data_IF_567444397559
#
_entry.id   IF_567444397559
#
_cell.length_a   1.000
_cell.length_b   1.000
_cell.length_c   1.000
_cell.angle_alpha   90.00
_cell.angle_beta   90.00
_cell.angle_gamma   90.00
#
_symmetry.space_group_name_H-M   'P 1'
#
loop_
_entity.id
_entity.type
_entity.pdbx_description
1 polymer ?
#
# COMPACT_ATOMS: atom_id res chain seq x y z
N UNK A 1 -9.78 -15.74 5.15
CA UNK A 1 -9.42 -15.91 3.65
C UNK A 1 -8.12 -16.44 3.90
N UNK A 2 -8.25 -17.82 2.61
CA UNK A 2 -7.01 -18.72 2.39
C UNK A 2 -5.76 -17.97 1.39
N UNK A 3 -4.92 -17.98 2.07
CA UNK A 3 -3.74 -17.28 1.92
C UNK A 3 -3.43 -18.05 0.39
N UNK A 4 -3.42 -19.43 0.39
CA UNK A 4 -2.95 -20.33 -0.77
C UNK A 4 -4.08 -19.68 -1.72
N UNK A 5 -5.40 -19.38 -1.51
CA UNK A 5 -6.11 -18.84 -2.18
C UNK A 5 -5.82 -17.51 -3.32
N UNK A 6 -5.05 -16.47 -2.16
CA UNK A 6 -4.76 -15.48 -2.94
C UNK A 6 -3.44 -15.56 -3.27
N UNK A 7 -2.72 -16.41 -3.65
CA UNK A 7 -1.62 -16.73 -4.07
C UNK A 7 -2.09 -17.65 -5.73
N UNK A 8 -2.61 -18.57 -5.61
CA UNK A 8 -3.53 -19.17 -6.55
C UNK A 8 -4.57 -18.30 -7.36
N UNK A 9 -4.81 -17.21 -6.69
CA UNK A 9 -5.83 -16.59 -7.60
C UNK A 9 -4.76 -15.68 -8.81
N UNK A 10 -4.37 -14.61 -7.75
CA UNK A 10 -2.95 -14.17 -8.43
C UNK A 10 -2.53 -14.97 -9.92
N UNK A 11 -1.65 -15.85 -9.69
CA UNK A 11 -1.16 -16.70 -10.75
C UNK A 11 -2.06 -17.06 -11.76
N UNK A 12 -3.73 -17.28 -11.51
CA UNK A 12 -4.14 -17.30 -12.19
C UNK A 12 -5.10 -16.11 -12.85
N UNK A 13 -4.95 -15.28 -12.59
CA UNK A 13 -5.16 -13.74 -12.89
C UNK A 13 -4.16 -13.22 -13.54
N UNK A 14 -2.85 -14.37 -13.73
CA UNK A 14 -1.64 -13.58 -14.59
C UNK A 14 -0.73 -12.56 -14.13
N UNK A 15 -0.60 -12.99 -13.40
CA UNK A 15 0.03 -12.10 -12.02
C UNK A 15 1.13 -12.18 -11.95
N UNK A 16 2.28 -11.93 -11.82
CA UNK A 16 3.92 -12.23 -11.67
C UNK A 16 4.28 -11.90 -9.99
N UNK A 17 3.23 -11.21 -9.54
CA UNK A 17 3.49 -10.42 -7.96
C UNK A 17 1.70 -9.76 -7.74
N UNK A 18 2.03 -9.93 -6.11
CA UNK A 18 0.91 -9.48 -5.46
C UNK A 18 1.35 -8.05 -5.59
N UNK A 19 0.42 -7.35 -5.24
CA UNK A 19 -0.02 -6.00 -4.46
C UNK A 19 0.53 -5.68 -2.95
N UNK A 20 1.28 -4.63 -2.59
CA UNK A 20 1.79 -4.51 -1.52
C UNK A 20 0.74 -4.72 -0.29
N UNK A 21 -0.57 -4.31 -0.75
CA UNK A 21 -1.54 -4.46 0.63
C UNK A 21 -1.47 -6.35 0.53
N UNK A 22 -1.73 -7.13 -0.39
CA UNK A 22 -1.56 -8.61 -0.02
C UNK A 22 -0.72 -9.23 0.07
N UNK A 23 0.98 -8.44 -0.76
CA UNK A 23 1.90 -9.14 -0.02
C UNK A 23 2.15 -8.75 1.92
N UNK A 24 2.00 -7.47 2.26
CA UNK A 24 2.12 -7.26 3.50
C UNK A 24 0.89 -8.70 4.16
N UNK A 25 -0.12 -8.85 4.19
CA UNK A 25 -1.04 -9.30 4.50
C UNK A 25 -0.41 -10.82 4.50
N UNK A 26 0.16 -11.33 3.76
CA UNK A 26 0.77 -12.73 3.15
C UNK A 26 1.65 -12.97 4.55
N UNK A 27 2.45 -11.43 4.81
CA UNK A 27 3.86 -11.77 5.87
C UNK A 27 3.24 -11.72 7.23
N UNK A 28 2.15 -11.06 7.14
CA UNK A 28 2.00 -10.65 8.72
C UNK A 28 1.09 -12.39 9.19
N UNK A 29 0.56 -12.67 8.09
CA UNK A 29 0.27 -14.14 8.77
C UNK A 29 1.06 -15.91 9.05
N UNK A 30 2.26 -15.04 8.50
CA UNK A 30 3.53 -15.88 8.81
C UNK A 30 4.23 -15.04 9.79
N UNK A 31 3.36 -14.38 10.54
CA UNK A 31 3.99 -13.63 12.30
C UNK A 31 4.67 -12.84 12.22
N UNK A 32 5.18 -12.26 10.26
CA UNK A 32 6.41 -10.87 9.93
C UNK A 32 5.46 -9.79 10.57
N UNK A 33 6.22 -9.28 11.11
CA UNK A 33 5.68 -7.41 11.49
C UNK A 33 5.30 -6.39 10.44
N UNK A 34 4.20 -6.17 10.16
CA UNK A 34 4.24 -5.14 9.25
C UNK A 34 3.29 -3.90 9.70
N UNK A 35 3.43 -2.75 9.25
CA UNK A 35 2.83 -1.52 9.52
C UNK A 35 1.42 -1.71 9.59
N UNK A 36 0.87 -0.70 10.34
CA UNK A 36 -0.45 -0.18 10.32
C UNK A 36 -1.11 0.44 8.62
N UNK A 37 -2.34 -0.53 8.19
CA UNK A 37 -2.61 0.30 7.18
C UNK A 37 -4.05 -0.23 6.70
N UNK A 38 -4.68 0.46 6.28
CA UNK A 38 -5.44 0.34 5.74
C UNK A 38 -5.96 0.64 4.50
N UNK A 39 -6.07 0.02 3.63
CA UNK A 39 -6.77 0.39 1.88
C UNK A 39 -8.14 0.62 1.62
N UNK A 40 -7.87 1.80 1.39
CA UNK A 40 -9.43 2.43 1.15
C UNK A 40 -9.92 2.96 -0.83
N UNK A 41 -11.14 2.57 -1.08
CA UNK A 41 -11.33 3.10 -2.18
C UNK A 41 -10.76 4.54 -2.64
N UNK A 42 -9.68 4.77 -3.77
CA UNK A 42 -9.22 5.99 -4.10
C UNK A 42 -10.20 7.17 -4.09
N UNK A 43 -12.01 6.92 -4.69
CA UNK A 43 -12.57 7.94 -5.21
C UNK A 43 -13.48 8.07 -3.62
N UNK A 44 -13.27 7.74 -2.67
CA UNK A 44 -13.75 7.63 -1.30
C UNK A 44 -12.93 9.20 -0.21
N UNK A 45 -12.86 10.30 -0.29
CA UNK A 45 -12.12 10.92 0.49
C UNK A 45 -12.63 10.23 1.76
N UNK A 46 -13.95 10.28 2.13
CA UNK A 46 -14.26 9.84 3.37
C UNK A 46 -13.65 8.69 4.07
N UNK A 47 -13.55 7.32 3.46
CA UNK A 47 -12.82 6.06 3.60
C UNK A 47 -11.32 6.46 3.98
N UNK A 48 -10.62 7.14 2.66
CA UNK A 48 -9.05 8.11 2.93
C UNK A 48 -9.13 8.63 4.63
N UNK A 49 -10.12 9.90 4.84
CA UNK A 49 -10.26 10.18 5.83
C UNK A 49 -10.46 9.43 7.32
N UNK A 50 -11.20 8.51 7.22
CA UNK A 50 -11.26 7.48 8.22
C UNK A 50 -10.23 6.81 8.32
N UNK A 51 -9.68 6.43 7.44
CA UNK A 51 -8.39 5.42 7.97
C UNK A 51 -7.40 5.85 8.27
N UNK A 52 -7.26 7.22 7.81
CA UNK A 52 -5.77 8.04 8.64
C UNK A 52 -6.43 8.47 9.87
N UNK A 53 -7.66 8.94 10.49
CA UNK A 53 -7.94 9.11 11.92
C UNK A 53 -7.78 7.51 12.91
N UNK A 54 -8.03 6.29 11.72
CA UNK A 54 -8.23 5.07 13.01
C UNK A 54 -6.72 4.84 13.14
N UNK A 55 -5.14 5.25 12.23
CA UNK A 55 -3.90 4.56 12.16
C UNK A 55 -3.52 5.93 13.29
N UNK A 56 -3.97 7.23 12.80
CA UNK A 56 -3.11 8.13 13.43
C UNK A 56 -2.00 8.84 13.02
N UNK A 57 -2.18 10.07 12.49
CA UNK A 57 -0.98 11.06 12.28
C UNK A 57 0.74 10.86 12.97
N UNK A 58 1.58 11.43 11.90
CA UNK A 58 1.19 11.74 10.59
C UNK A 58 1.43 9.97 9.91
N UNK A 59 0.83 10.45 8.91
CA UNK A 59 0.87 9.13 8.22
C UNK A 59 1.20 8.96 6.93
N UNK A 60 1.59 7.75 5.99
CA UNK A 60 1.97 7.60 4.65
C UNK A 60 0.68 7.46 3.42
N UNK A 61 0.32 8.15 2.87
CA UNK A 61 -0.16 7.87 1.46
C UNK A 61 0.14 6.74 0.40
N UNK A 62 -0.39 6.02 -0.65
CA UNK A 62 0.68 4.98 -1.45
C UNK A 62 -1.01 4.53 -2.25
N UNK A 63 -0.30 4.82 -3.72
CA UNK A 63 -1.09 3.95 -4.77
C UNK A 63 -0.90 2.67 -4.43
N UNK A 64 -1.82 1.61 -4.66
CA UNK A 64 -1.46 0.52 -4.40
C UNK A 64 -2.61 -0.50 -5.51
N UNK A 65 -1.53 -1.35 -6.01
CA UNK A 65 -2.47 -1.97 -7.29
C UNK A 65 -1.05 -3.31 -7.64
N UNK A 66 -1.83 -4.16 -8.24
CA UNK A 66 -0.67 -5.46 -8.52
C UNK A 66 0.10 -4.86 -9.68
N UNK A 67 0.04 -4.32 -10.94
CA UNK A 67 0.77 -3.48 -11.74
C UNK A 67 1.64 -2.29 -11.57
N UNK A 68 1.26 -1.88 -10.12
CA UNK A 68 2.07 -0.49 -9.42
C UNK A 68 3.61 -0.84 -9.11
N UNK A 69 4.33 -1.24 -9.68
CA UNK A 69 6.08 -1.45 -9.09
C UNK A 69 6.74 -0.45 -9.24
N UNK A 70 7.25 0.20 -8.19
CA UNK A 70 8.66 1.59 -8.70
C UNK A 70 8.12 2.56 -8.39
N UNK A 71 7.12 2.23 -7.09
CA UNK A 71 5.80 3.23 -6.35
C UNK A 71 6.89 5.02 -6.62
N UNK A 72 7.40 4.70 -5.61
CA UNK A 72 8.57 6.16 -5.14
C UNK A 72 9.19 7.06 -6.73
N UNK A 73 9.62 5.83 -7.07
CA UNK A 73 9.96 6.89 -8.48
C UNK A 73 9.20 7.53 -9.72
N UNK A 74 7.93 6.93 -9.61
CA UNK A 74 6.54 7.46 -9.97
C UNK A 74 6.31 8.56 -9.19
N UNK A 75 6.65 8.79 -8.06
CA UNK A 75 5.67 10.02 -7.03
C UNK A 75 4.62 9.64 -7.24
N UNK A 76 4.61 8.09 -6.31
CA UNK A 76 3.07 7.23 -6.50
C UNK A 76 3.11 7.15 -4.67
N UNK A 77 3.94 8.04 -3.96
CA UNK A 77 4.12 7.73 -2.47
C UNK A 77 4.35 9.23 -2.00
N UNK A 78 3.43 9.17 -0.98
CA UNK A 78 3.27 10.77 0.08
C UNK A 78 3.65 10.27 1.47
N UNK A 79 4.96 10.79 1.63
CA UNK A 79 5.47 10.65 3.36
C UNK A 79 4.94 12.24 4.87
N UNK A 80 5.12 11.39 5.81
CA UNK A 80 4.61 12.17 6.96
C UNK A 80 3.45 13.29 6.42
N UNK A 81 2.41 12.86 5.86
CA UNK A 81 1.48 13.76 5.98
C UNK A 81 0.57 13.95 7.44
N UNK A 82 0.39 15.10 7.74
CA UNK A 82 0.06 15.31 9.32
C UNK A 82 -1.22 15.68 9.59
N UNK A 83 -2.00 15.64 8.69
CA UNK A 83 -3.57 16.47 9.16
C UNK A 83 -4.62 15.98 7.55
N UNK A 84 -6.02 16.18 7.92
CA UNK A 84 -6.58 15.63 6.67
C UNK A 84 -6.56 16.95 5.70
N UNK A 85 -6.00 17.96 5.96
CA UNK A 85 -5.86 18.57 4.28
C UNK A 85 -4.98 18.10 4.07
N UNK A 86 -3.95 18.27 4.05
CA UNK A 86 -2.42 17.16 3.73
C UNK A 86 -3.21 16.01 2.82
N UNK A 87 -3.89 15.26 3.39
CA UNK A 87 -3.87 14.13 2.91
C UNK A 87 -4.95 14.19 1.80
N UNK A 88 -5.63 14.84 1.62
CA UNK A 88 -6.87 14.87 0.80
C UNK A 88 -6.35 15.81 -0.03
N UNK A 89 -5.12 16.79 0.04
CA UNK A 89 -4.45 17.24 -1.61
C UNK A 89 -3.68 16.42 -1.88
N UNK A 90 -3.25 15.47 -1.14
CA UNK A 90 -2.06 14.38 -1.52
C UNK A 90 -2.96 13.24 -2.46
N UNK A 91 -3.92 13.01 -1.99
CA UNK A 91 -5.16 11.94 -2.67
C UNK A 91 -5.51 12.27 -3.90
N UNK A 92 -5.90 13.75 -4.24
CA UNK A 92 -5.87 14.22 -5.07
C UNK A 92 -5.28 14.29 -5.63
N UNK A 93 -4.20 14.75 -6.22
CA UNK A 93 -2.38 14.42 -6.64
C UNK A 93 -2.10 12.85 -7.32
N UNK A 94 -2.51 11.93 -6.41
CA UNK A 94 -2.20 10.81 -6.46
C UNK A 94 -3.08 10.45 -7.45
N UNK A 95 -4.47 10.58 -7.68
CA UNK A 95 -5.63 10.03 -7.85
C UNK A 95 -5.28 10.42 -9.78
N UNK A 96 -4.59 11.83 -9.88
CA UNK A 96 -4.67 12.50 -11.18
C UNK A 96 -3.15 11.23 -11.91
N UNK A 97 -2.39 11.20 -10.58
CA UNK A 97 -1.29 10.31 -11.43
C UNK A 97 -1.00 8.94 -11.52
N UNK A 98 -2.47 8.43 -11.14
CA UNK A 98 -2.79 7.01 -11.03
C UNK A 98 -3.77 6.64 -12.18
N UNK A 99 -4.08 8.08 -12.71
CA UNK A 99 -5.64 8.06 -14.18
C UNK A 99 -4.91 6.87 -15.35
N UNK A 100 -6.07 6.25 -15.70
CA UNK A 100 -5.40 5.18 -16.40
C UNK A 100 -4.19 4.01 -16.25
N UNK A 101 -4.24 3.81 -14.54
CA UNK A 101 -3.15 3.13 -14.21
C UNK A 101 -4.25 1.82 -13.36
N UNK A 102 -4.08 0.74 -13.69
CA UNK A 102 -4.72 -0.59 -12.97
C UNK A 102 -4.33 -0.41 -11.18
N UNK A 103 -5.16 0.38 -10.74
CA UNK A 103 -5.03 1.14 -9.42
C UNK A 103 -6.18 0.40 -8.54
N UNK A 104 -5.85 -0.58 -7.21
CA UNK A 104 -7.16 -1.00 -7.03
C UNK A 104 -7.46 -0.17 -5.88
N UNK A 105 -6.55 0.80 -5.03
CA UNK A 105 -7.05 1.86 -3.87
C UNK A 105 -5.41 2.03 -3.36
N UNK A 106 -5.55 3.38 -2.72
CA UNK A 106 -4.87 4.40 -1.48
C UNK A 106 -4.67 3.36 -0.57
N UNK A 107 -3.17 3.25 -0.12
CA UNK A 107 -2.99 2.60 1.20
C UNK A 107 -2.70 3.85 2.17
N UNK A 108 -3.47 3.72 2.84
CA UNK A 108 -2.59 4.77 4.35
C UNK A 108 -2.22 3.56 5.23
N UNK A 109 -1.25 4.75 5.38
CA UNK A 109 -0.15 3.54 6.48
C UNK A 109 0.26 4.51 7.21
N UNK A 110 0.69 4.25 8.57
CA UNK A 110 1.33 4.76 9.77
C UNK A 110 3.25 5.07 9.37
N UNK A 111 3.13 6.19 9.66
CA UNK A 111 4.62 6.87 9.22
C UNK A 111 6.01 6.58 10.46
N UNK A 112 6.80 5.37 10.04
CA UNK A 112 7.50 4.91 11.17
C UNK A 112 8.54 5.25 10.85
N UNK A 113 9.27 5.90 12.09
CA UNK A 113 10.74 6.46 12.22
C UNK A 113 11.79 5.29 13.15
N UNK A 114 12.87 4.88 11.83
CA UNK A 114 13.45 3.69 12.52
C UNK A 114 15.21 4.43 12.20
N UNK A 115 16.27 4.30 12.75
CA UNK A 115 17.32 4.31 13.04
C UNK A 115 18.28 3.49 12.01
N UNK A 116 17.79 2.56 11.59
CA UNK A 116 18.69 1.17 11.34
C UNK A 116 17.21 0.75 10.15
N UNK A 117 17.81 0.98 8.76
CA UNK A 117 17.39 0.05 7.79
C UNK A 117 18.07 -1.75 7.43
N UNK A 118 16.80 -2.50 7.91
CA UNK A 118 17.53 -4.19 6.63
C UNK A 118 16.83 -4.18 5.65
N UNK A 119 17.60 -4.88 4.65
CA UNK A 119 17.06 -5.50 3.84
C UNK A 119 16.96 -7.25 3.61
N UNK A 120 16.07 -8.08 3.39
CA UNK A 120 15.89 -9.61 3.85
C UNK A 120 15.07 -10.54 2.24
N UNK A 121 16.25 -10.74 1.42
CA UNK A 121 15.37 -11.58 0.14
C UNK A 121 15.77 -12.66 0.49
N UNK A 122 14.67 -13.65 -0.28
CA UNK A 122 14.18 -15.20 -0.92
C UNK A 122 14.70 -15.34 -2.42
N UNK A 123 15.49 -15.87 -2.92
CA UNK A 123 15.20 -16.12 -4.41
C UNK A 123 15.42 -17.80 -3.66
N UNK A 124 14.64 -18.39 -4.80
CA UNK A 124 14.95 -20.19 -5.07
C UNK A 124 16.37 -19.93 -6.72
N UNK A 125 17.20 -20.50 -6.08
CA UNK A 125 17.86 -21.02 -7.11
C UNK A 125 18.12 -22.29 -7.32
N UNK A 126 18.28 -22.51 -8.79
CA UNK A 126 17.70 -23.85 -9.62
C UNK A 126 17.94 -24.87 -9.02
#
# INVERSE_FOLDING_TARGET
>A
MNLEHLVKQAIRDGFASLSEFESKRLLASYGIPVCREKLADPFSPAEISRAAREIGYPVVLKANGRKITHKTERGLVYLGIRDEEQLLAAAGELRSKTDGLDCDGFLVQEMLAAKRELLCGLIRDP
#
